data_IF_116868602380
#
_entry.id   IF_116868602380
#
_cell.length_a   1.000
_cell.length_b   1.000
_cell.length_c   1.000
_cell.angle_alpha   90.00
_cell.angle_beta   90.00
_cell.angle_gamma   90.00
#
_symmetry.space_group_name_H-M   'P 1'
#
loop_
_entity.id
_entity.type
_entity.pdbx_description
1 polymer ?
#
# COMPACT_ATOMS: atom_id res chain seq x y z
N UNK A 1 46.74 -5.71 43.79
CA UNK A 1 45.99 -4.39 43.13
C UNK A 1 44.81 -4.25 44.20
N UNK A 2 44.20 -2.89 44.16
CA UNK A 2 43.01 -2.73 45.48
C UNK A 2 42.03 -3.35 44.51
N UNK A 3 41.01 -3.87 45.23
CA UNK A 3 39.83 -4.16 44.68
C UNK A 3 39.11 -3.22 43.32
N UNK A 4 39.01 -1.34 44.30
CA UNK A 4 38.29 -0.72 43.61
C UNK A 4 38.66 -0.23 42.34
N UNK A 5 39.97 -0.48 41.44
CA UNK A 5 40.89 -0.24 40.32
C UNK A 5 40.50 -1.50 39.55
N UNK A 6 40.25 -2.88 39.99
CA UNK A 6 39.53 -3.63 38.96
C UNK A 6 38.12 -3.13 38.24
N UNK A 7 37.67 -2.87 39.80
CA UNK A 7 36.12 -2.61 39.35
C UNK A 7 36.12 -1.26 38.80
N UNK A 8 36.73 -0.55 38.15
CA UNK A 8 37.13 0.45 37.76
C UNK A 8 37.18 0.17 36.29
N UNK A 9 38.14 -0.48 36.10
CA UNK A 9 38.42 -1.06 34.66
C UNK A 9 37.37 -1.77 33.98
N UNK A 10 36.65 -2.72 35.15
CA UNK A 10 35.70 -3.36 34.66
C UNK A 10 34.27 -3.13 33.76
N UNK A 11 34.21 -1.60 34.91
CA UNK A 11 33.29 -0.67 34.17
C UNK A 11 33.15 0.17 33.09
N UNK A 12 34.90 0.51 32.40
CA UNK A 12 35.20 1.03 31.45
C UNK A 12 35.21 0.21 30.36
N UNK A 13 35.72 -1.24 30.38
CA UNK A 13 35.30 -2.36 29.41
C UNK A 13 33.60 -2.65 29.03
N UNK A 14 32.69 -3.28 30.30
CA UNK A 14 31.79 -3.70 29.98
C UNK A 14 30.49 -2.72 29.51
N UNK A 15 30.57 -1.45 29.84
CA UNK A 15 29.85 -0.52 29.88
C UNK A 15 29.45 -0.46 28.17
N UNK A 16 30.97 0.28 27.64
CA UNK A 16 30.42 0.52 25.73
C UNK A 16 29.91 -0.74 25.40
N UNK A 17 30.55 -1.84 25.70
CA UNK A 17 30.47 -3.41 24.60
C UNK A 17 29.43 -3.84 25.34
N UNK A 18 28.62 -3.37 25.88
CA UNK A 18 27.23 -3.83 26.29
C UNK A 18 26.03 -2.78 25.43
N UNK A 19 25.99 -1.70 25.61
CA UNK A 19 25.44 -0.18 24.72
C UNK A 19 25.51 -1.01 22.98
N UNK A 20 26.78 -1.37 22.82
CA UNK A 20 27.31 -1.85 21.44
C UNK A 20 26.30 -3.07 21.13
N UNK A 21 26.58 -3.46 21.85
CA UNK A 21 25.51 -5.48 22.24
C UNK A 21 24.32 -5.14 21.79
N UNK A 22 23.73 -4.20 22.87
CA UNK A 22 22.40 -3.84 22.94
C UNK A 22 21.59 -2.71 21.58
N UNK A 23 22.53 -1.81 21.27
CA UNK A 23 22.31 -1.29 19.93
C UNK A 23 22.34 -2.21 18.45
N UNK A 24 23.40 -2.96 18.52
CA UNK A 24 23.26 -3.86 17.37
C UNK A 24 22.51 -5.07 17.38
N UNK A 25 22.00 -5.45 18.71
CA UNK A 25 20.56 -6.63 18.56
C UNK A 25 19.24 -5.84 18.01
N UNK A 26 19.26 -4.04 18.44
CA UNK A 26 18.03 -3.18 18.14
C UNK A 26 17.83 -3.40 16.90
N UNK A 27 19.36 -2.55 15.79
CA UNK A 27 19.37 -2.26 14.85
C UNK A 27 19.12 -4.09 13.71
N UNK A 28 19.86 -4.77 14.39
CA UNK A 28 19.55 -6.03 13.67
C UNK A 28 17.89 -6.54 13.58
N UNK A 29 17.89 -6.39 14.54
CA UNK A 29 15.95 -6.81 14.72
C UNK A 29 15.42 -5.73 14.00
N UNK A 30 15.45 -4.85 13.75
CA UNK A 30 14.46 -3.50 13.24
C UNK A 30 15.12 -3.83 11.00
N UNK A 31 16.55 -4.38 11.25
CA UNK A 31 16.59 -4.84 9.73
C UNK A 31 16.20 -6.17 9.34
N UNK A 32 15.84 -6.99 10.19
CA UNK A 32 14.60 -8.04 10.33
C UNK A 32 13.37 -7.60 10.06
N UNK A 33 12.87 -6.74 10.52
CA UNK A 33 11.15 -6.38 10.54
C UNK A 33 10.94 -5.66 9.08
N UNK A 34 12.05 -4.86 9.20
CA UNK A 34 12.18 -3.87 7.83
C UNK A 34 11.98 -5.30 6.72
N UNK A 35 12.99 -6.18 6.34
CA UNK A 35 12.65 -7.48 5.31
C UNK A 35 11.54 -8.11 5.62
N UNK A 36 10.86 -8.47 6.47
CA UNK A 36 9.58 -9.07 6.51
C UNK A 36 8.42 -8.21 5.57
N UNK A 37 8.53 -6.90 6.14
CA UNK A 37 7.74 -5.55 6.00
C UNK A 37 8.02 -5.60 4.77
N UNK A 38 9.23 -5.28 4.04
CA UNK A 38 9.22 -5.38 2.61
C UNK A 38 8.45 -6.54 1.62
N UNK A 39 9.04 -8.09 2.12
CA UNK A 39 8.56 -9.05 1.45
C UNK A 39 6.80 -9.13 1.25
N UNK A 40 6.63 -8.56 2.66
CA UNK A 40 5.21 -8.59 2.34
C UNK A 40 4.25 -7.70 1.83
N UNK A 41 4.78 -6.14 1.55
CA UNK A 41 4.14 -5.15 1.11
C UNK A 41 4.65 -5.33 -0.65
N UNK A 42 5.71 -6.13 -0.82
CA UNK A 42 5.89 -6.75 -2.39
C UNK A 42 5.49 -7.90 -2.73
N UNK A 43 5.03 -8.59 -1.62
CA UNK A 43 3.92 -9.88 -2.40
C UNK A 43 2.00 -9.26 -2.43
N UNK A 44 1.68 -8.19 -1.86
CA UNK A 44 0.49 -7.48 -1.37
C UNK A 44 0.28 -6.74 -2.91
N UNK A 45 1.50 -5.84 -3.30
CA UNK A 45 1.44 -5.60 -4.48
C UNK A 45 1.61 -6.38 -6.24
N UNK A 46 1.59 -7.78 -5.47
CA UNK A 46 1.90 -8.62 -7.13
C UNK A 46 3.40 -8.49 -7.92
N UNK A 47 4.30 -8.40 -6.70
CA UNK A 47 5.25 -7.59 -7.57
C UNK A 47 6.47 -8.90 -7.18
N UNK A 48 7.62 -9.72 -7.41
CA UNK A 48 8.07 -10.73 -6.97
C UNK A 48 9.03 -10.32 -5.49
N UNK A 49 8.05 -10.43 -4.40
CA UNK A 49 8.80 -10.65 -3.00
C UNK A 49 10.38 -10.55 -3.05
N UNK A 50 10.56 -11.78 -3.61
CA UNK A 50 11.99 -12.94 -3.15
C UNK A 50 13.07 -11.44 -4.31
N UNK A 51 12.95 -11.56 -5.10
CA UNK A 51 13.37 -10.27 -5.53
C UNK A 51 13.78 -8.89 -4.82
N UNK A 52 13.02 -8.31 -4.81
CA UNK A 52 13.03 -7.12 -3.79
C UNK A 52 13.84 -7.12 -2.64
N UNK A 53 13.49 -8.75 -1.38
CA UNK A 53 14.26 -8.75 -0.87
C UNK A 53 15.50 -9.00 -1.40
N UNK A 54 16.49 -9.85 -1.71
CA UNK A 54 17.56 -9.91 -2.19
C UNK A 54 18.17 -8.26 -2.68
N UNK A 55 17.33 -7.44 -3.25
CA UNK A 55 18.01 -6.30 -3.92
C UNK A 55 17.81 -5.37 -2.03
N UNK A 56 17.17 -5.63 -1.32
CA UNK A 56 17.24 -5.09 0.57
C UNK A 56 18.32 -5.63 1.19
N UNK A 57 18.88 -6.87 0.56
CA UNK A 57 19.82 -7.92 1.36
C UNK A 57 20.96 -7.09 0.88
N UNK A 58 21.27 -7.10 -0.39
CA UNK A 58 22.86 -6.44 -0.75
C UNK A 58 22.82 -5.28 -0.44
N UNK A 59 21.90 -3.87 -0.73
CA UNK A 59 21.97 -2.75 -0.59
C UNK A 59 21.46 -2.53 0.19
N UNK A 60 21.04 -3.03 1.83
CA UNK A 60 20.74 -2.37 2.90
C UNK A 60 19.59 -1.22 2.81
N UNK A 61 20.10 -0.27 3.14
CA UNK A 61 19.25 0.89 3.57
C UNK A 61 19.36 1.27 2.22
N UNK A 62 20.32 1.61 1.09
CA UNK A 62 19.67 2.28 -0.45
C UNK A 62 18.93 0.59 -1.06
N UNK A 63 18.47 -0.61 -0.88
CA UNK A 63 17.90 -1.20 -1.29
C UNK A 63 16.40 -0.56 -0.87
N UNK A 64 15.80 -0.14 0.72
CA UNK A 64 15.05 0.13 1.07
C UNK A 64 14.59 1.20 0.17
N UNK A 65 15.53 2.43 0.31
CA UNK A 65 15.22 3.73 -0.39
C UNK A 65 14.95 3.45 -2.25
N UNK A 66 15.87 2.73 -2.93
CA UNK A 66 15.39 2.21 -4.46
C UNK A 66 13.76 1.60 -4.46
N UNK A 67 13.37 0.66 -3.21
CA UNK A 67 12.35 0.47 -2.96
C UNK A 67 11.10 0.93 -2.89
N UNK A 68 11.25 1.76 -2.09
CA UNK A 68 10.18 3.43 -1.94
C UNK A 68 9.82 3.89 -2.89
N UNK A 69 10.98 4.59 -3.92
CA UNK A 69 10.99 5.38 -5.08
C UNK A 69 10.03 4.59 -6.08
N UNK A 70 10.67 3.37 -6.22
CA UNK A 70 9.90 2.40 -7.07
C UNK A 70 8.50 1.81 -6.77
N UNK A 71 8.24 2.10 -5.48
CA UNK A 71 6.88 1.68 -5.12
C UNK A 71 5.69 2.29 -5.95
N UNK A 72 5.31 1.79 -6.77
CA UNK A 72 3.83 2.09 -7.34
C UNK A 72 2.69 1.72 -6.61
N UNK A 73 1.90 2.64 -6.60
CA UNK A 73 0.45 2.82 -5.82
C UNK A 73 -0.16 1.92 -6.80
N UNK A 74 -0.60 0.98 -6.61
CA UNK A 74 -1.68 0.37 -7.90
C UNK A 74 -2.79 1.38 -7.69
N UNK A 75 -2.85 2.18 -8.41
CA UNK A 75 -4.35 3.00 -9.08
C UNK A 75 -5.29 1.62 -8.79
N UNK A 76 -6.15 1.79 -8.34
CA UNK A 76 -7.37 1.05 -8.53
C UNK A 76 -8.38 1.88 -10.33
N UNK A 77 -7.37 0.70 -10.96
CA UNK A 77 -8.62 0.90 -12.40
C UNK A 77 -9.94 0.89 -11.92
N UNK A 78 -10.66 2.44 -12.11
CA UNK A 78 -12.09 2.52 -11.76
C UNK A 78 -12.26 2.20 -13.51
N UNK A 79 -13.14 0.65 -13.25
CA UNK A 79 -14.29 0.76 -14.22
C UNK A 79 -14.80 1.09 -14.04
N UNK A 80 -15.08 2.04 -15.37
CA UNK A 80 -16.35 3.10 -15.81
C UNK A 80 -17.34 2.05 -16.14
N UNK A 81 -18.83 2.07 -15.27
CA UNK A 81 -19.44 0.78 -15.99
C UNK A 81 -20.12 1.28 -17.30
N UNK A 82 -20.28 0.08 -18.43
CA UNK A 82 -20.72 0.64 -19.72
C UNK A 82 -21.63 1.65 -20.06
N UNK A 83 -21.31 2.73 -20.48
CA UNK A 83 -22.24 3.89 -20.87
C UNK A 83 -23.47 2.96 -21.40
N UNK A 84 -24.41 2.65 -20.65
CA UNK A 84 -25.80 2.78 -21.81
C UNK A 84 -26.45 3.65 -22.21
N UNK A 85 -26.16 3.93 -23.47
CA UNK A 85 -27.15 4.97 -23.94
C UNK A 85 -28.64 5.14 -23.96
N UNK A 86 -29.76 5.73 -23.32
CA UNK A 86 -30.53 5.46 -22.79
C UNK A 86 -31.53 6.03 -23.51
N UNK A 87 -31.46 5.14 -25.03
CA UNK A 87 -32.09 5.69 -25.96
C UNK A 87 -33.61 6.77 -25.80
N UNK A 88 -34.00 7.59 -25.95
CA UNK A 88 -34.90 8.35 -25.99
C UNK A 88 -35.96 7.56 -26.39
N UNK A 89 -37.45 7.83 -25.98
CA UNK A 89 -38.51 7.15 -26.18
C UNK A 89 -39.54 8.38 -26.50
N UNK A 90 -40.45 8.77 -27.59
CA UNK A 90 -41.50 9.63 -27.59
C UNK A 90 -43.03 9.15 -27.57
N UNK A 91 -43.64 9.71 -27.08
CA UNK A 91 -45.10 9.74 -26.91
C UNK A 91 -45.70 9.45 -28.21
N UNK A 92 -45.96 8.49 -28.18
CA UNK A 92 -46.99 8.15 -29.57
C UNK A 92 -48.68 8.54 -29.77
N UNK A 93 -48.98 9.29 -28.46
CA UNK A 93 -49.86 10.23 -28.35
C UNK A 93 -49.83 11.84 -28.98
N UNK A 94 -48.60 12.72 -28.20
CA UNK A 94 -48.45 13.39 -28.39
C UNK A 94 -47.35 14.00 -28.84
N UNK A 95 -46.47 13.22 -28.93
CA UNK A 95 -44.98 13.25 -28.90
C UNK A 95 -44.17 14.47 -28.47
N UNK A 96 -44.11 13.88 -27.44
CA UNK A 96 -43.23 14.80 -26.22
C UNK A 96 -41.96 13.36 -25.78
N UNK A 97 -41.06 14.17 -25.68
CA UNK A 97 -39.61 12.98 -25.00
C UNK A 97 -40.39 12.61 -23.54
N UNK A 98 -40.24 10.92 -24.21
CA UNK A 98 -40.32 10.19 -22.44
C UNK A 98 -39.13 9.53 -21.82
N UNK A 99 -38.72 9.84 -20.66
CA UNK A 99 -37.08 8.88 -19.82
C UNK A 99 -37.64 7.75 -20.30
N UNK A 100 -36.92 6.66 -20.31
CA UNK A 100 -36.88 5.22 -20.44
C UNK A 100 -37.42 4.55 -19.45
N UNK A 101 -37.88 5.19 -17.99
CA UNK A 101 -38.43 4.19 -16.63
C UNK A 101 -39.98 5.40 -16.79
N UNK A 102 -40.22 6.19 -17.57
CA UNK A 102 -41.70 6.40 -17.55
C UNK A 102 -43.08 5.66 -18.06
N UNK A 103 -43.82 5.04 -17.03
CA UNK A 103 -44.98 4.17 -16.95
C UNK A 103 -46.07 5.18 -18.01
N UNK A 104 -46.07 6.26 -17.88
CA UNK A 104 -47.12 7.15 -18.67
C UNK A 104 -46.56 8.82 -19.23
N UNK A 105 -46.95 9.26 -19.85
CA UNK A 105 -46.83 10.72 -20.62
C UNK A 105 -46.86 11.49 -19.64
N UNK A 106 -46.19 12.41 -18.83
CA UNK A 106 -46.21 13.85 -18.27
C UNK A 106 -47.07 14.61 -19.24
N UNK A 107 -47.35 14.71 -20.49
CA UNK A 107 -47.85 15.78 -21.35
C UNK A 107 -48.92 15.74 -21.26
N UNK A 108 -49.67 13.98 -21.68
CA UNK A 108 -50.66 13.60 -22.01
C UNK A 108 -51.78 12.49 -21.39
N UNK A 109 -50.93 11.88 -20.46
CA UNK A 109 -51.51 11.14 -19.12
C UNK A 109 -51.88 9.73 -19.68
N UNK A 110 -51.29 9.69 -21.20
CA UNK A 110 -51.27 8.16 -21.62
C UNK A 110 -49.84 7.13 -20.98
N UNK A 111 -50.34 5.55 -21.46
CA UNK A 111 -49.48 4.97 -21.22
C UNK A 111 -48.32 5.24 -22.03
N UNK A 112 -46.84 4.97 -21.39
CA UNK A 112 -46.10 5.01 -22.18
C UNK A 112 -45.46 3.81 -23.11
N UNK A 113 -46.27 3.86 -24.59
CA UNK A 113 -45.83 2.70 -25.69
C UNK A 113 -44.76 3.17 -26.40
#
# INVERSE_FOLDING_TARGET
MPEPVLQMMQQFFIFPFFFILVFGIIWFVAGILICIWVYQDAKSRGMDGALWLLIVLIANVLGLIIYLIIREEKRPVYRVPPYHEKQARFCSNCGSELTQDAKFCSKCGKAAS
#
